data_IF_319154501410
#
_entry.id   IF_319154501410
#
_cell.length_a   1.000
_cell.length_b   1.000
_cell.length_c   1.000
_cell.angle_alpha   90.00
_cell.angle_beta   90.00
_cell.angle_gamma   90.00
#
_symmetry.space_group_name_H-M   'P 1'
#
loop_
_entity.id
_entity.type
_entity.pdbx_description
1 polymer ?
#
# COMPACT_ATOMS: atom_id res chain seq x y z
N UNK A 1 22.13 28.90 -30.15
CA UNK A 1 20.57 28.69 -29.51
C UNK A 1 20.72 27.31 -28.98
N UNK A 2 20.63 27.30 -27.26
CA UNK A 2 21.28 26.52 -26.78
C UNK A 2 20.33 25.42 -26.74
N UNK A 3 20.28 24.19 -27.06
CA UNK A 3 19.42 23.11 -26.99
C UNK A 3 19.27 23.24 -25.25
N UNK A 4 17.97 23.13 -24.79
CA UNK A 4 17.70 22.90 -23.34
C UNK A 4 17.49 21.90 -23.22
N UNK A 5 18.71 20.90 -22.19
CA UNK A 5 18.65 19.89 -21.95
C UNK A 5 17.07 19.72 -21.10
N UNK A 6 16.80 18.66 -22.07
CA UNK A 6 15.23 18.04 -21.25
C UNK A 6 16.11 17.00 -21.06
N UNK A 7 15.62 16.35 -19.46
CA UNK A 7 16.34 15.26 -19.05
C UNK A 7 15.57 13.95 -19.87
N UNK A 8 16.47 13.01 -20.53
CA UNK A 8 15.95 11.89 -20.75
C UNK A 8 15.03 11.45 -20.00
N UNK A 9 13.96 10.45 -20.52
CA UNK A 9 12.81 9.85 -19.27
C UNK A 9 13.43 8.72 -18.71
N UNK A 10 14.39 8.28 -20.08
CA UNK A 10 14.88 6.64 -19.77
C UNK A 10 14.07 5.36 -20.31
N UNK A 11 12.98 6.19 -21.00
CA UNK A 11 12.00 5.20 -21.46
C UNK A 11 12.22 5.54 -23.28
N UNK A 12 13.14 6.32 -24.22
CA UNK A 12 13.41 6.87 -25.59
C UNK A 12 13.08 5.61 -26.58
N UNK A 13 12.97 4.26 -25.86
CA UNK A 13 12.83 2.96 -26.66
C UNK A 13 11.47 1.94 -26.25
N UNK A 14 10.75 2.29 -25.53
CA UNK A 14 9.86 2.33 -25.02
C UNK A 14 8.36 2.08 -26.13
N UNK A 15 8.07 1.00 -26.95
CA UNK A 15 7.15 0.82 -27.84
C UNK A 15 5.59 0.83 -27.21
N UNK A 16 5.13 1.32 -25.69
CA UNK A 16 4.45 1.04 -25.09
C UNK A 16 3.55 -0.38 -24.72
N UNK A 17 4.45 -1.68 -25.11
CA UNK A 17 3.91 -2.53 -24.59
C UNK A 17 4.22 -2.55 -23.19
N UNK A 18 3.91 -4.20 -23.04
CA UNK A 18 3.26 -4.34 -20.98
C UNK A 18 4.68 -5.09 -21.15
N UNK A 19 6.02 -4.77 -19.50
CA UNK A 19 7.22 -5.20 -19.41
C UNK A 19 6.37 -7.10 -19.33
N UNK A 20 7.11 -7.71 -19.92
CA UNK A 20 7.04 -9.60 -19.53
C UNK A 20 6.67 -10.05 -18.20
N UNK A 21 7.68 -9.41 -17.99
CA UNK A 21 7.93 -10.23 -16.35
C UNK A 21 7.04 -9.49 -15.74
N UNK A 22 6.49 -8.37 -15.65
CA UNK A 22 4.93 -8.12 -14.81
C UNK A 22 3.85 -8.43 -15.48
N UNK A 23 3.70 -8.38 -16.84
CA UNK A 23 2.39 -9.26 -17.21
C UNK A 23 2.68 -11.39 -17.06
N UNK A 24 3.56 -11.63 -16.98
CA UNK A 24 3.70 -13.18 -16.33
C UNK A 24 3.38 -13.38 -15.08
N UNK A 25 3.71 -11.99 -13.83
CA UNK A 25 3.61 -12.11 -12.80
C UNK A 25 2.34 -11.85 -12.17
N UNK A 26 1.75 -10.63 -13.35
CA UNK A 26 0.23 -10.98 -12.63
C UNK A 26 -0.70 -11.57 -13.39
N UNK A 27 -0.48 -12.67 -14.25
CA UNK A 27 -1.14 -13.43 -15.13
C UNK A 27 -0.99 -14.56 -13.86
N UNK A 28 -0.19 -15.22 -13.06
CA UNK A 28 0.32 -16.30 -12.27
C UNK A 28 -0.45 -15.48 -11.34
N UNK A 29 -0.41 -14.37 -10.50
CA UNK A 29 -1.27 -13.89 -9.44
C UNK A 29 -2.70 -14.12 -9.48
N UNK A 30 -3.26 -14.11 -10.85
CA UNK A 30 -4.54 -14.02 -10.77
C UNK A 30 -4.98 -15.56 -10.90
N UNK A 31 -4.22 -16.51 -11.36
CA UNK A 31 -4.60 -17.78 -11.49
C UNK A 31 -4.35 -18.24 -10.12
N UNK A 32 -3.82 -18.12 -9.31
CA UNK A 32 -3.33 -18.87 -8.08
C UNK A 32 -2.92 -17.83 -6.95
N UNK A 33 -4.30 -16.47 -6.93
CA UNK A 33 -4.40 -15.46 -5.76
C UNK A 33 -3.36 -16.63 -4.42
N UNK A 34 -3.99 -17.29 -3.98
CA UNK A 34 -3.66 -18.12 -2.77
C UNK A 34 -2.21 -18.84 -2.57
N UNK A 35 -1.32 -18.61 -3.61
CA UNK A 35 -0.26 -18.90 -3.83
C UNK A 35 0.98 -18.21 -3.22
N UNK A 36 1.31 -18.46 -1.71
CA UNK A 36 2.31 -17.61 -0.66
C UNK A 36 3.79 -16.87 -1.43
N UNK A 37 4.02 -17.73 -3.59
CA UNK A 37 5.03 -17.36 -4.22
C UNK A 37 4.41 -16.00 -4.72
N UNK A 38 3.35 -15.95 -5.22
CA UNK A 38 2.69 -15.39 -6.33
C UNK A 38 3.18 -13.77 -6.47
N UNK A 39 2.55 -13.56 -5.17
CA UNK A 39 2.53 -11.86 -4.68
C UNK A 39 4.13 -11.19 -4.41
N UNK A 40 4.83 -11.69 -3.68
CA UNK A 40 5.89 -11.44 -3.91
C UNK A 40 6.77 -11.47 -5.08
N UNK A 41 6.16 -12.15 -6.33
CA UNK A 41 7.15 -12.07 -7.66
C UNK A 41 6.25 -10.73 -8.48
N UNK A 42 5.09 -10.72 -8.49
CA UNK A 42 4.38 -9.93 -8.84
C UNK A 42 4.78 -8.41 -7.97
N UNK A 43 5.05 -8.30 -6.84
CA UNK A 43 5.64 -7.56 -6.01
C UNK A 43 7.20 -6.71 -6.52
N UNK A 44 7.91 -8.12 -6.83
CA UNK A 44 9.28 -7.73 -7.75
C UNK A 44 9.22 -6.97 -9.16
N UNK A 45 8.29 -7.54 -9.65
CA UNK A 45 8.28 -7.10 -11.22
C UNK A 45 7.76 -6.03 -11.49
N UNK A 46 6.69 -5.09 -10.53
CA UNK A 46 6.40 -3.86 -10.24
C UNK A 46 7.43 -3.38 -10.16
N UNK A 47 8.37 -3.76 -9.25
CA UNK A 47 9.27 -2.70 -8.84
C UNK A 47 10.62 -2.33 -9.79
N UNK A 48 10.37 -3.66 -10.94
CA UNK A 48 11.68 -3.25 -12.29
C UNK A 48 10.56 -2.49 -13.22
N UNK A 49 9.50 -2.82 -13.13
CA UNK A 49 8.71 -2.33 -14.68
C UNK A 49 8.36 -0.99 -14.60
N UNK A 50 8.29 -0.52 -16.14
CA UNK A 50 7.91 1.27 -16.42
C UNK A 50 6.10 1.15 -16.29
N UNK A 51 5.70 1.84 -15.30
CA UNK A 51 4.26 2.20 -15.40
C UNK A 51 3.71 3.29 -16.58
N UNK A 52 2.45 3.28 -16.73
CA UNK A 52 2.17 4.31 -17.60
C UNK A 52 1.10 5.16 -16.75
N UNK A 53 1.39 6.32 -16.36
CA UNK A 53 0.64 7.15 -15.15
C UNK A 53 -0.59 7.97 -16.37
N UNK A 54 -1.63 7.83 -16.48
CA UNK A 54 -2.33 8.66 -17.28
C UNK A 54 -2.58 10.19 -16.90
N UNK A 55 -2.09 11.21 -18.17
CA UNK A 55 -2.63 12.04 -17.82
C UNK A 55 -4.03 12.81 -18.36
N UNK A 56 -5.07 13.55 -18.08
CA UNK A 56 -5.62 13.81 -18.64
C UNK A 56 -6.42 15.37 -19.01
N UNK A 57 -7.19 15.75 -20.13
CA UNK A 57 -6.98 17.40 -19.90
C UNK A 57 -8.53 17.71 -18.88
N UNK A 58 -8.62 18.61 -18.07
CA UNK A 58 -9.30 19.00 -17.53
C UNK A 58 -9.59 20.09 -18.24
N UNK A 59 -11.00 19.96 -18.62
CA UNK A 59 -11.70 21.74 -18.91
C UNK A 59 -11.93 22.52 -17.66
N UNK A 60 -10.78 23.84 -17.70
CA UNK A 60 -10.94 24.63 -17.13
C UNK A 60 -12.64 25.71 -17.15
N UNK A 61 -13.10 26.23 -15.93
CA UNK A 61 -14.15 26.94 -16.14
C UNK A 61 -13.69 27.35 -17.65
N UNK A 62 -14.88 27.81 -18.58
CA UNK A 62 -15.43 28.35 -19.60
C UNK A 62 -15.46 29.75 -19.12
N UNK A 63 -14.97 30.91 -19.62
CA UNK A 63 -15.02 32.32 -19.11
C UNK A 63 -16.04 32.66 -20.37
N UNK A 64 -16.91 33.35 -20.18
CA UNK A 64 -17.67 33.95 -21.21
C UNK A 64 -17.59 35.26 -21.53
N UNK A 65 -16.18 35.75 -22.92
CA UNK A 65 -16.19 36.79 -22.99
C UNK A 65 -17.13 38.10 -23.42
N UNK A 66 -16.84 39.18 -23.18
CA UNK A 66 -18.02 40.50 -23.07
C UNK A 66 -18.23 40.48 -25.07
N UNK A 67 -18.25 39.84 -25.58
CA UNK A 67 -18.56 39.23 -26.87
C UNK A 67 -19.69 38.39 -27.37
N UNK A 68 -19.87 37.31 -26.00
CA UNK A 68 -21.06 36.39 -26.05
C UNK A 68 -20.09 35.66 -26.03
N UNK A 69 -18.53 35.10 -26.70
CA UNK A 69 -17.91 33.83 -27.02
C UNK A 69 -17.45 33.45 -26.06
N UNK A 70 -17.79 31.64 -25.84
CA UNK A 70 -17.32 30.81 -24.67
C UNK A 70 -15.86 31.01 -25.43
N UNK A 71 -14.73 31.29 -24.57
CA UNK A 71 -13.35 31.44 -24.70
C UNK A 71 -12.58 30.13 -23.41
N UNK A 72 -12.38 28.84 -23.90
CA UNK A 72 -11.51 27.97 -23.27
C UNK A 72 -10.20 28.92 -22.68
N UNK A 73 -10.17 29.19 -21.91
CA UNK A 73 -9.30 29.71 -21.05
C UNK A 73 -7.51 29.01 -20.46
N UNK A 74 -8.24 27.49 -20.25
CA UNK A 74 -6.70 27.05 -20.50
C UNK A 74 -7.87 25.39 -19.96
N UNK A 75 -6.52 24.67 -20.67
CA UNK A 75 -6.47 23.10 -20.56
C UNK A 75 -5.55 22.98 -19.41
N UNK A 76 -6.05 22.47 -17.89
CA UNK A 76 -5.41 22.08 -16.92
C UNK A 76 -4.66 20.30 -17.45
N UNK A 77 -3.39 19.93 -17.75
CA UNK A 77 -3.97 18.91 -17.43
C UNK A 77 -3.24 18.00 -16.08
N UNK A 78 -4.08 16.98 -15.81
CA UNK A 78 -4.48 16.44 -14.68
C UNK A 78 -3.89 15.01 -14.15
N UNK A 79 -3.60 14.58 -13.39
CA UNK A 79 -3.38 13.27 -13.25
C UNK A 79 -4.83 12.66 -12.75
N UNK A 80 -5.44 11.58 -13.23
CA UNK A 80 -6.85 11.72 -12.58
C UNK A 80 -6.96 10.55 -11.23
N UNK A 81 -7.57 10.85 -10.30
CA UNK A 81 -7.65 9.84 -9.48
C UNK A 81 -8.75 9.50 -9.39
N UNK A 82 -9.39 8.07 -8.83
CA UNK A 82 -10.30 6.88 -8.81
C UNK A 82 -10.73 7.89 -6.85
N UNK A 83 -11.85 7.15 -6.97
CA UNK A 83 -12.62 7.35 -5.50
C UNK A 83 -13.22 6.14 -5.65
N UNK A 84 -13.35 5.24 -4.86
CA UNK A 84 -13.83 4.06 -4.20
C UNK A 84 -14.87 4.30 -3.18
N UNK A 85 -16.24 3.55 -3.35
CA UNK A 85 -17.08 3.65 -2.25
C UNK A 85 -16.23 3.31 -0.95
N UNK A 86 -16.64 4.47 0.17
CA UNK A 86 -16.05 4.79 1.35
C UNK A 86 -14.72 5.82 1.41
N UNK A 87 -14.47 6.44 0.28
CA UNK A 87 -13.93 7.93 0.29
C UNK A 87 -12.49 7.48 0.17
N UNK A 88 -12.22 6.19 -0.29
CA UNK A 88 -10.28 6.01 -0.67
C UNK A 88 -10.53 6.30 -2.30
N UNK A 89 -9.30 6.76 -1.94
CA UNK A 89 -8.64 7.25 -3.77
C UNK A 89 -7.60 6.08 -3.98
N UNK A 90 -7.33 5.78 -5.31
CA UNK A 90 -6.58 5.30 -6.01
C UNK A 90 -6.25 5.82 -7.11
N UNK A 91 -4.83 6.02 -7.39
CA UNK A 91 -4.25 6.65 -8.54
C UNK A 91 -4.15 5.30 -9.65
N UNK A 92 -4.86 5.74 -10.75
CA UNK A 92 -4.92 4.34 -12.24
C UNK A 92 -3.23 4.37 -12.58
N UNK A 93 -2.77 3.71 -12.61
CA UNK A 93 -1.60 2.87 -13.42
C UNK A 93 -1.74 2.03 -14.24
N UNK A 94 -1.21 1.49 -15.74
CA UNK A 94 -1.17 0.64 -16.85
C UNK A 94 0.01 0.34 -17.07
N UNK A 95 -0.03 -1.26 -16.96
CA UNK A 95 1.50 -1.64 -17.99
C UNK A 95 1.79 -1.69 -19.03
N UNK A 96 0.40 -0.95 -20.12
CA UNK A 96 0.47 -1.12 -21.26
C UNK A 96 -0.29 0.13 -21.96
N UNK A 97 0.20 0.34 -23.04
CA UNK A 97 -0.58 1.25 -23.87
C UNK A 97 -2.23 0.46 -23.98
N UNK A 98 -2.04 0.05 -23.84
CA UNK A 98 -3.26 -1.08 -24.94
C UNK A 98 -4.33 -1.19 -23.81
N UNK A 99 -3.92 -1.19 -22.15
CA UNK A 99 -4.52 -1.48 -21.15
C UNK A 99 -4.99 0.02 -20.89
N UNK A 100 -4.42 0.90 -20.83
CA UNK A 100 -4.69 2.00 -20.55
C UNK A 100 -5.44 2.93 -21.70
N UNK A 101 -5.49 2.27 -23.16
CA UNK A 101 -6.29 2.92 -23.76
C UNK A 101 -7.87 2.28 -23.86
N UNK A 102 -8.10 1.02 -23.29
CA UNK A 102 -9.31 0.28 -22.79
C UNK A 102 -9.94 1.19 -21.32
N UNK A 103 -9.19 2.04 -20.77
CA UNK A 103 -9.98 2.62 -19.83
C UNK A 103 -10.63 3.73 -20.43
N UNK A 104 -9.15 4.59 -21.05
CA UNK A 104 -9.65 6.23 -21.68
C UNK A 104 -8.79 6.26 -22.64
N UNK A 105 -8.98 5.94 -24.07
CA UNK A 105 -8.65 6.35 -25.19
C UNK A 105 -8.02 7.30 -25.87
N UNK A 106 -8.61 8.61 -25.16
CA UNK A 106 -7.67 10.22 -25.40
C UNK A 106 -6.76 10.81 -24.09
N UNK A 107 -6.71 9.36 -22.98
CA UNK A 107 -5.10 10.14 -21.91
C UNK A 107 -4.42 9.70 -22.47
N UNK A 108 -3.54 10.24 -21.91
CA UNK A 108 -1.63 10.82 -22.31
C UNK A 108 -1.54 10.25 -21.53
N UNK A 109 -0.61 9.13 -21.86
CA UNK A 109 0.50 8.31 -21.26
C UNK A 109 1.96 8.92 -20.81
N UNK A 110 2.26 8.83 -19.53
CA UNK A 110 3.55 9.49 -18.83
C UNK A 110 4.37 8.21 -18.25
N UNK A 111 5.03 7.69 -19.28
CA UNK A 111 6.26 6.46 -18.54
C UNK A 111 6.86 7.01 -17.29
N UNK A 112 6.69 6.09 -16.08
CA UNK A 112 7.67 6.63 -15.19
C UNK A 112 7.90 5.06 -14.53
N UNK A 113 8.92 5.06 -13.49
CA UNK A 113 9.40 3.67 -12.92
C UNK A 113 8.52 3.89 -11.47
N UNK A 114 7.98 3.07 -11.05
CA UNK A 114 7.26 2.45 -9.49
C UNK A 114 7.68 3.74 -8.34
N UNK A 115 8.49 3.95 -8.10
CA UNK A 115 8.94 4.98 -7.07
C UNK A 115 8.41 6.45 -7.47
N UNK A 116 7.78 6.84 -8.82
CA UNK A 116 7.76 7.84 -9.30
C UNK A 116 6.15 8.27 -9.47
N UNK A 117 5.38 6.79 -9.72
CA UNK A 117 3.83 6.49 -9.35
C UNK A 117 3.58 6.78 -8.18
N UNK A 118 4.23 5.79 -7.49
CA UNK A 118 3.81 6.24 -5.61
C UNK A 118 4.03 7.59 -5.17
N UNK A 119 4.85 8.11 -5.70
CA UNK A 119 5.27 9.63 -5.25
C UNK A 119 3.86 10.57 -5.84
N UNK A 120 3.46 9.99 -7.10
CA UNK A 120 2.47 11.09 -7.75
C UNK A 120 0.82 10.58 -6.97
N UNK A 121 0.88 9.72 -6.47
CA UNK A 121 -0.14 9.03 -5.33
C UNK A 121 -0.24 9.80 -4.19
N UNK A 122 0.67 10.20 -3.88
CA UNK A 122 0.92 10.31 -2.47
C UNK A 122 0.61 11.75 -2.48
N UNK A 123 0.88 12.77 -3.93
CA UNK A 123 0.77 13.95 -3.95
C UNK A 123 -0.62 14.03 -4.17
N UNK A 124 -1.19 12.96 -4.92
CA UNK A 124 -2.67 13.26 -5.15
C UNK A 124 -3.84 13.03 -3.84
N UNK A 125 -3.19 12.18 -2.62
CA UNK A 125 -3.62 12.02 -1.64
C UNK A 125 -4.38 10.52 -1.67
N UNK A 126 -3.61 9.82 -2.73
CA UNK A 126 -4.07 8.70 -2.94
C UNK A 126 -2.98 7.38 -2.30
N UNK A 127 -4.37 6.47 -1.69
CA UNK A 127 -3.79 5.50 -0.95
C UNK A 127 -3.55 4.17 -1.55
N UNK A 128 -3.71 3.67 -2.87
CA UNK A 128 -3.71 2.85 -3.66
C UNK A 128 -3.37 3.20 -4.93
N UNK A 129 -3.08 2.16 -5.56
CA UNK A 129 -2.52 2.36 -6.77
C UNK A 129 -2.88 1.04 -7.31
N UNK A 130 -4.09 1.75 -8.17
CA UNK A 130 -4.55 0.50 -8.96
C UNK A 130 -3.67 0.41 -10.45
N UNK A 131 -3.42 -1.04 -11.51
CA UNK A 131 -2.55 -1.31 -11.81
C UNK A 131 -3.46 -2.18 -13.14
N UNK A 132 -3.55 -1.45 -14.46
CA UNK A 132 -4.60 -2.18 -15.48
C UNK A 132 -5.49 -2.00 -14.88
N UNK A 133 -7.11 -1.09 -14.51
CA UNK A 133 -7.73 -1.29 -13.97
C UNK A 133 -9.35 -1.82 -15.30
N UNK A 134 -8.47 -1.52 -16.55
CA UNK A 134 -9.52 -1.85 -17.59
C UNK A 134 -8.83 -3.37 -17.94
N UNK A 135 -7.83 -3.59 -17.74
CA UNK A 135 -6.97 -4.99 -18.00
C UNK A 135 -7.79 -6.39 -17.43
N UNK A 136 -7.33 -7.43 -18.60
CA UNK A 136 -7.49 -8.34 -18.28
C UNK A 136 -7.34 -8.95 -16.92
N UNK A 137 -6.33 -8.50 -15.67
CA UNK A 137 -5.77 -8.39 -14.60
C UNK A 137 -5.50 -7.48 -14.11
N UNK A 138 -6.65 -6.87 -13.14
CA UNK A 138 -6.34 -5.68 -12.52
C UNK A 138 -5.56 -5.76 -11.55
N UNK A 139 -4.98 -4.85 -10.64
CA UNK A 139 -3.87 -5.53 -9.39
C UNK A 139 -4.16 -4.05 -8.91
N UNK A 140 -4.94 -4.48 -7.51
CA UNK A 140 -4.27 -2.95 -6.37
C UNK A 140 -3.02 -3.16 -5.25
N UNK A 141 -2.04 -2.41 -5.33
CA UNK A 141 -1.44 -2.35 -4.78
C UNK A 141 -1.36 -1.21 -3.63
N UNK A 142 -2.32 -1.58 -2.09
CA UNK A 142 -1.96 -0.65 -0.93
C UNK A 142 -1.09 -1.51 0.31
N UNK A 143 -1.75 -0.51 1.24
CA UNK A 143 -1.35 -1.10 2.53
C UNK A 143 -0.08 -1.36 2.98
N UNK A 144 0.37 -2.37 3.00
CA UNK A 144 1.86 -2.66 3.86
C UNK A 144 2.74 -2.87 2.28
N UNK A 145 2.44 -3.44 1.27
CA UNK A 145 2.85 -3.66 0.15
C UNK A 145 3.17 -2.46 -0.44
N UNK A 146 2.26 -1.33 -0.62
CA UNK A 146 3.04 -0.12 -1.10
C UNK A 146 3.62 0.65 -0.39
N UNK A 147 3.34 0.76 1.02
CA UNK A 147 4.32 1.34 1.77
C UNK A 147 5.91 0.93 1.45
N UNK A 148 5.90 -0.62 1.97
CA UNK A 148 7.30 -1.08 1.52
C UNK A 148 8.19 -1.64 0.14
N UNK A 149 6.84 -0.79 -1.40
CA UNK A 149 7.91 -0.81 -2.10
C UNK A 149 8.03 0.75 -2.33
N UNK A 150 7.37 1.91 -1.82
CA UNK A 150 7.71 3.21 -1.55
C UNK A 150 8.98 3.50 -0.87
N UNK A 151 9.54 2.67 0.24
CA UNK A 151 10.65 2.40 0.92
C UNK A 151 11.89 2.17 0.36
N UNK A 152 11.53 1.81 -1.15
CA UNK A 152 12.26 0.83 -1.79
C UNK A 152 12.52 -0.59 -1.45
N UNK A 153 12.00 -1.48 -0.66
CA UNK A 153 12.23 -2.68 -0.03
C UNK A 153 11.28 -3.54 -1.24
N UNK A 154 11.79 -4.12 -2.23
CA UNK A 154 11.50 -5.26 -2.96
C UNK A 154 12.04 -6.09 -2.30
N UNK A 155 11.06 -6.92 -2.18
CA UNK A 155 11.54 -8.71 -1.31
C UNK A 155 12.37 -8.89 -1.98
N UNK A 156 14.00 -9.70 -1.52
CA UNK A 156 14.04 -10.19 -2.11
C UNK A 156 13.54 -11.82 -2.76
N UNK A 157 13.02 -11.80 -3.79
CA UNK A 157 12.62 -13.05 -4.30
C UNK A 157 13.20 -14.31 -3.23
N UNK A 158 14.37 -14.50 -2.81
CA UNK A 158 15.07 -15.60 -2.35
C UNK A 158 14.57 -15.23 -0.58
N UNK A 159 14.10 -14.46 -0.37
CA UNK A 159 13.34 -14.30 1.35
C UNK A 159 12.14 -14.61 1.75
N UNK A 160 11.82 -15.53 0.29
CA UNK A 160 10.39 -16.15 1.37
C UNK A 160 9.34 -14.81 1.18
N UNK A 161 8.16 -15.44 1.27
CA UNK A 161 6.71 -14.13 1.51
C UNK A 161 7.54 -13.64 2.75
N UNK A 162 7.57 -11.97 2.16
CA UNK A 162 7.30 -11.09 2.96
C UNK A 162 7.08 -12.01 4.61
N UNK A 163 8.10 -11.33 5.38
CA UNK A 163 7.38 -11.97 7.03
C UNK A 163 6.03 -11.03 7.24
N UNK A 164 5.00 -11.74 7.51
CA UNK A 164 4.13 -10.86 8.40
C UNK A 164 4.98 -9.64 9.35
N UNK A 165 3.99 -8.80 9.27
CA UNK A 165 4.51 -7.46 10.04
C UNK A 165 4.48 -7.79 11.36
N UNK A 166 3.94 -8.79 11.67
CA UNK A 166 4.34 -9.48 12.94
C UNK A 166 5.42 -10.65 13.55
N UNK A 167 6.41 -10.95 12.32
CA UNK A 167 7.59 -11.53 12.02
C UNK A 167 8.55 -10.51 11.92
N UNK A 168 8.37 -9.13 11.73
CA UNK A 168 9.44 -7.94 11.91
C UNK A 168 9.64 -7.94 13.25
N UNK A 169 11.01 -8.53 13.51
CA UNK A 169 12.59 -8.20 14.68
C UNK A 169 12.08 -6.94 15.91
N UNK A 170 11.24 -5.80 14.59
CA UNK A 170 11.30 -4.77 15.37
C UNK A 170 10.11 -4.51 16.08
N UNK A 171 9.01 -5.16 15.58
CA UNK A 171 7.56 -5.23 15.77
C UNK A 171 7.83 -5.59 16.84
N UNK A 172 8.35 -7.43 17.50
CA UNK A 172 8.32 -7.41 18.59
C UNK A 172 9.60 -7.46 19.20
N UNK A 173 10.43 -6.57 19.02
CA UNK A 173 11.14 -5.93 20.05
C UNK A 173 10.41 -4.61 20.53
N UNK A 174 9.49 -4.15 19.67
CA UNK A 174 8.83 -3.22 20.30
C UNK A 174 7.78 -3.34 21.73
N UNK A 175 6.99 -4.53 21.06
CA UNK A 175 6.37 -5.26 21.85
C UNK A 175 6.74 -5.46 23.15
N UNK A 176 7.66 -6.08 23.11
CA UNK A 176 8.47 -6.55 24.27
C UNK A 176 9.21 -6.00 25.26
N UNK A 177 9.33 -4.83 25.20
CA UNK A 177 9.72 -3.46 25.15
C UNK A 177 8.61 -2.73 26.28
N UNK A 178 7.26 -2.88 25.43
CA UNK A 178 6.02 -2.02 26.14
C UNK A 178 5.39 -2.83 27.20
N UNK A 179 5.24 -4.26 27.03
CA UNK A 179 4.41 -5.22 27.65
C UNK A 179 4.92 -5.09 28.89
N UNK A 180 6.00 -5.24 29.86
CA UNK A 180 6.78 -4.97 30.99
C UNK A 180 5.95 -3.82 31.64
N UNK A 181 5.88 -2.59 30.67
CA UNK A 181 5.46 -1.63 31.83
C UNK A 181 3.83 -1.67 32.00
N UNK A 182 3.23 -2.76 31.49
CA UNK A 182 1.97 -2.79 32.50
C UNK A 182 2.29 -4.17 32.70
N UNK A 183 2.07 -4.33 34.41
CA UNK A 183 1.98 -5.14 35.27
C UNK A 183 1.06 -5.73 35.67
N UNK A 184 -0.39 -5.66 34.79
CA UNK A 184 -1.51 -6.58 35.06
C UNK A 184 -1.78 -7.19 33.72
N UNK A 185 -0.48 -7.68 32.80
CA UNK A 185 -0.51 -8.80 32.07
C UNK A 185 0.82 -9.23 32.11
N UNK A 186 -0.01 -10.85 32.37
CA UNK A 186 0.88 -11.78 32.58
C UNK A 186 1.92 -12.79 31.39
N UNK A 187 1.14 -12.30 30.52
CA UNK A 187 1.81 -13.00 29.13
C UNK A 187 0.85 -12.25 28.25
N UNK A 188 1.75 -12.53 26.92
CA UNK A 188 1.24 -11.81 25.83
C UNK A 188 1.04 -13.05 24.31
N UNK A 189 0.74 -12.78 23.32
CA UNK A 189 0.85 -13.96 22.17
C UNK A 189 0.74 -13.00 20.99
N UNK A 190 1.17 -13.03 20.29
CA UNK A 190 1.17 -12.16 18.58
C UNK A 190 0.75 -13.54 18.09
N UNK A 191 -0.50 -12.78 16.65
CA UNK A 191 -0.84 -13.92 16.11
C UNK A 191 -1.77 -12.90 14.95
N UNK A 192 -1.70 -13.76 13.45
CA UNK A 192 -2.08 -13.13 12.16
C UNK A 192 -3.16 -12.14 12.79
N UNK A 193 -3.98 -11.19 12.24
CA UNK A 193 -4.36 -10.32 11.84
C UNK A 193 -5.83 -10.67 11.26
N UNK A 194 -7.16 -10.06 11.13
CA UNK A 194 -8.09 -10.08 10.22
C UNK A 194 -7.83 -9.05 8.70
N UNK A 195 -8.70 -9.13 7.85
CA UNK A 195 -8.74 -8.25 6.99
C UNK A 195 -8.45 -6.82 7.57
N UNK A 196 -8.76 -5.83 8.01
CA UNK A 196 -8.73 -5.06 8.83
C UNK A 196 -7.54 -4.57 9.79
N UNK A 197 -6.66 -5.57 10.44
CA UNK A 197 -5.35 -5.64 11.18
C UNK A 197 -4.07 -6.25 10.76
N UNK A 198 -3.09 -5.35 10.97
CA UNK A 198 -1.82 -6.16 10.81
C UNK A 198 -1.74 -7.44 11.79
N UNK A 199 -2.01 -7.40 12.98
CA UNK A 199 -2.31 -8.64 13.82
C UNK A 199 -3.60 -8.86 14.69
N UNK A 200 -3.28 -9.48 15.66
CA UNK A 200 -3.61 -9.24 16.99
C UNK A 200 -2.84 -9.69 18.26
N UNK A 201 -3.02 -8.94 19.11
CA UNK A 201 -2.35 -9.17 20.30
C UNK A 201 -3.27 -9.41 21.57
N UNK A 202 -3.14 -10.70 21.74
CA UNK A 202 -4.23 -11.63 22.77
C UNK A 202 -3.28 -11.69 23.97
N UNK A 203 -3.90 -10.83 25.20
CA UNK A 203 -3.03 -10.68 26.25
C UNK A 203 -3.85 -11.16 27.43
N UNK A 204 -3.00 -12.04 28.56
CA UNK A 204 -3.93 -12.74 29.62
C UNK A 204 -3.70 -11.68 30.93
N UNK A 205 -4.30 -11.45 31.31
CA UNK A 205 -4.22 -10.34 32.74
C UNK A 205 -4.58 -10.74 33.56
N UNK A 206 -4.34 -10.41 34.67
CA UNK A 206 -4.04 -10.59 36.56
C UNK A 206 -6.03 -10.47 36.54
N UNK A 207 -6.46 -11.95 37.15
CA UNK A 207 -7.60 -12.09 37.48
C UNK A 207 -7.94 -10.79 38.28
N UNK A 208 -7.29 -10.02 39.06
CA UNK A 208 -7.65 -8.58 39.79
C UNK A 208 -7.72 -7.78 39.54
N UNK A 209 -7.31 -8.08 38.05
CA UNK A 209 -7.25 -6.50 37.07
C UNK A 209 -8.43 -6.21 36.42
N UNK A 210 -8.78 -4.41 36.35
CA UNK A 210 -9.79 -4.20 35.17
C UNK A 210 -9.30 -4.25 34.01
N UNK A 211 -10.12 -5.12 33.35
CA UNK A 211 -9.79 -5.97 31.26
C UNK A 211 -10.07 -4.09 30.95
N UNK A 212 -10.83 -3.72 31.31
CA UNK A 212 -11.43 -2.40 29.99
C UNK A 212 -10.07 -1.69 30.47
N UNK A 213 -9.66 -1.15 31.53
CA UNK A 213 -8.26 -0.24 31.87
C UNK A 213 -7.31 -0.75 31.66
N UNK A 214 -6.97 -1.79 31.50
CA UNK A 214 -5.61 -2.51 31.14
C UNK A 214 -5.73 -2.38 29.52
N UNK A 215 -6.00 -2.52 29.22
CA UNK A 215 -6.95 -2.78 27.45
C UNK A 215 -6.90 -1.17 26.68
N UNK A 216 -7.12 -0.32 27.66
CA UNK A 216 -7.15 1.42 27.05
C UNK A 216 -5.77 2.15 27.26
N UNK A 217 -5.16 1.15 28.63
CA UNK A 217 -3.60 2.32 28.39
C UNK A 217 -2.84 1.18 27.86
N UNK A 218 -3.05 0.04 27.77
CA UNK A 218 -1.80 -0.86 26.51
C UNK A 218 -2.45 -0.23 25.20
N UNK A 219 -3.49 0.00 24.86
CA UNK A 219 -3.90 0.62 23.68
C UNK A 219 -3.19 2.08 23.12
N UNK A 220 -3.55 2.81 24.40
CA UNK A 220 -2.93 4.10 24.18
C UNK A 220 -1.24 3.95 23.94
N UNK A 221 -0.50 3.14 25.17
CA UNK A 221 0.92 2.85 24.67
C UNK A 221 1.18 2.44 23.19
N UNK A 222 0.68 1.47 23.40
CA UNK A 222 0.70 0.90 21.45
C UNK A 222 0.87 2.26 20.61
N UNK A 223 -0.22 2.55 20.44
CA UNK A 223 -0.48 3.90 19.90
C UNK A 223 0.49 5.31 20.03
N UNK A 224 0.83 5.53 20.82
CA UNK A 224 2.15 6.17 21.20
C UNK A 224 3.67 5.61 20.45
N UNK A 225 3.89 4.58 20.94
CA UNK A 225 4.68 4.21 20.22
C UNK A 225 5.25 4.28 19.10
N UNK A 226 6.45 4.94 18.77
CA UNK A 226 6.94 5.78 17.06
C UNK A 226 7.39 4.04 16.58
N UNK A 227 7.78 3.02 16.82
CA UNK A 227 8.41 2.04 15.79
C UNK A 227 7.29 1.27 15.48
N UNK A 228 6.38 1.20 16.37
CA UNK A 228 4.94 0.36 15.91
C UNK A 228 4.20 1.66 14.50
N UNK A 229 4.23 2.57 14.94
CA UNK A 229 3.32 3.44 13.91
C UNK A 229 4.24 3.15 12.65
N UNK A 230 5.18 3.07 12.92
CA UNK A 230 6.52 3.35 11.77
C UNK A 230 6.24 2.18 10.51
N UNK A 231 5.90 0.73 11.44
CA UNK A 231 5.44 -0.28 11.04
C UNK A 231 4.29 -1.17 10.69
N UNK A 232 3.25 -0.75 11.53
CA UNK A 232 1.97 -1.02 11.41
C UNK A 232 1.47 -0.41 10.61
N UNK A 233 0.65 -0.84 9.83
CA UNK A 233 -0.57 -0.39 8.77
C UNK A 233 -2.18 0.27 9.01
N UNK A 234 -2.29 -1.01 9.68
CA UNK A 234 -3.67 -1.33 10.18
C UNK A 234 -3.75 -0.95 11.72
N UNK A 235 -2.61 -1.02 12.08
CA UNK A 235 -2.43 -1.26 13.83
C UNK A 235 -3.33 -2.92 13.87
N UNK A 236 -3.00 -3.04 15.70
CA UNK A 236 -2.93 -4.44 16.19
C UNK A 236 -4.16 -4.28 16.59
N UNK A 237 -5.12 -5.23 16.34
CA UNK A 237 -6.34 -6.09 17.44
C UNK A 237 -5.85 -6.11 18.81
N UNK A 238 -6.74 -5.57 19.74
CA UNK A 238 -6.03 -6.20 21.30
C UNK A 238 -7.41 -7.40 21.92
N UNK A 239 -7.09 -8.39 22.12
CA UNK A 239 -7.94 -9.14 22.41
C UNK A 239 -7.43 -9.98 23.89
N UNK A 240 -8.32 -9.29 24.92
CA UNK A 240 -8.03 -10.18 26.40
C UNK A 240 -8.42 -11.37 26.60
N UNK A 241 -8.04 -12.09 26.86
CA UNK A 241 -8.26 -13.83 27.13
C UNK A 241 -8.76 -13.85 28.00
N UNK A 242 -10.02 -14.86 28.41
CA UNK A 242 -10.36 -15.57 29.78
C UNK A 242 -9.44 -15.70 30.79
N UNK A 243 -9.45 -15.71 32.18
CA UNK A 243 -8.77 -16.07 32.91
C UNK A 243 -8.50 -17.70 33.19
N UNK A 244 -7.21 -18.02 32.69
CA UNK A 244 -6.66 -19.68 32.71
C UNK A 244 -6.77 -20.01 31.41
N UNK A 245 -6.91 -19.17 30.32
CA UNK A 245 -6.94 -19.27 29.06
C UNK A 245 -5.34 -19.85 28.68
N UNK A 246 -5.08 -20.51 27.77
CA UNK A 246 -4.01 -21.21 27.13
C UNK A 246 -3.32 -20.38 25.63
N UNK A 247 -2.26 -19.80 25.65
CA UNK A 247 -2.09 -18.98 24.24
C UNK A 247 -1.49 -20.20 23.37
N UNK A 248 -2.07 -19.97 22.29
CA UNK A 248 -1.10 -21.49 21.45
C UNK A 248 -0.12 -20.62 20.79
N UNK A 249 0.99 -21.35 20.76
CA UNK A 249 2.56 -21.44 20.61
C UNK A 249 3.10 -20.74 21.04
N UNK A 250 4.41 -19.94 20.82
CA UNK A 250 5.08 -19.61 21.42
C UNK A 250 5.27 -18.08 22.03
N UNK A 251 5.06 -17.66 23.21
CA UNK A 251 4.50 -16.32 24.15
C UNK A 251 5.28 -15.16 23.49
N UNK A 252 5.05 -14.85 23.29
CA UNK A 252 5.72 -13.46 22.69
C UNK A 252 6.42 -12.57 24.15
N UNK A 253 5.92 -12.58 25.17
CA UNK A 253 6.05 -12.06 26.56
C UNK A 253 5.43 -12.48 27.45
N UNK A 254 6.14 -13.07 28.37
CA UNK A 254 5.79 -13.96 29.93
C UNK A 254 6.30 -13.00 31.07
N UNK A 255 5.66 -12.90 32.27
CA UNK A 255 5.91 -12.31 33.66
C UNK A 255 6.39 -13.69 34.12
#
# INVERSE_FOLDING_TARGET
>A
VALKNIPDPGFSGDDGSADPALADALAAWHADPGDPATQPRLLAALAGARLLVPIVAVLGEAETGPDGLRRDKSSDMAVPTLTAPGGRRALPAFSSTATLARWQADARPVAVRLPQALRAAAQEGADTLVVDLAGPVPYELTGTALRALAQGRTGDPAAGPPASTLDDPAVTAALRALLPAEPAVLAAHLAAGGAASDGTLAVALDPDASAPDVARRLAERLAADGELRARLVHGLDLAVLPPGSTLPGTALYRR
#
